data_IF_279194224379
#
_entry.id   IF_279194224379
#
_cell.length_a   1.000
_cell.length_b   1.000
_cell.length_c   1.000
_cell.angle_alpha   90.00
_cell.angle_beta   90.00
_cell.angle_gamma   90.00
#
_symmetry.space_group_name_H-M   'P 1'
#
loop_
_entity.id
_entity.type
_entity.pdbx_description
1 polymer ?
#
# COMPACT_ATOMS: atom_id res chain seq x y z
N UNK A 1 4.35 -8.00 15.53
CA UNK A 1 4.26 -7.69 14.24
C UNK A 1 3.40 -8.13 13.09
N UNK A 2 2.24 -7.91 12.35
CA UNK A 2 1.79 -8.87 11.82
C UNK A 2 2.32 -9.07 10.42
N UNK A 3 2.65 -10.40 10.14
CA UNK A 3 3.34 -10.51 8.59
C UNK A 3 2.58 -10.60 7.13
N UNK A 4 2.98 -10.60 6.51
CA UNK A 4 2.24 -10.74 5.54
C UNK A 4 2.70 -11.41 4.20
N UNK A 5 2.40 -12.95 4.53
CA UNK A 5 2.92 -14.19 3.30
C UNK A 5 1.90 -14.28 2.17
N UNK A 6 2.71 -13.83 0.90
CA UNK A 6 2.10 -14.34 -0.30
C UNK A 6 1.80 -16.07 -0.22
N UNK A 7 1.79 -16.87 0.40
CA UNK A 7 1.81 -17.98 0.04
C UNK A 7 0.29 -17.98 1.04
N UNK A 8 -0.34 -17.25 1.96
CA UNK A 8 -1.16 -17.63 2.95
C UNK A 8 -2.18 -16.72 2.74
N UNK A 9 -2.97 -16.20 1.59
CA UNK A 9 -3.24 -14.74 1.83
C UNK A 9 -4.55 -14.89 3.03
N UNK A 10 -5.21 -13.73 3.38
CA UNK A 10 -6.13 -13.43 4.36
C UNK A 10 -6.36 -12.36 3.96
N UNK A 11 -7.65 -11.57 4.93
CA UNK A 11 -8.07 -10.84 4.33
C UNK A 11 -7.63 -9.62 5.48
N UNK A 12 -7.23 -8.28 4.00
CA UNK A 12 -6.76 -7.21 4.77
C UNK A 12 -8.13 -6.33 4.35
N UNK A 13 -8.21 -5.44 5.28
CA UNK A 13 -8.99 -4.35 5.42
C UNK A 13 -8.26 -2.82 5.32
N UNK A 14 -8.49 -2.00 4.51
CA UNK A 14 -8.05 -0.68 4.15
C UNK A 14 -8.75 0.59 4.80
N UNK A 15 -8.15 1.68 5.76
CA UNK A 15 -8.70 2.63 6.35
C UNK A 15 -8.31 3.59 4.88
N UNK A 16 -8.98 3.86 4.70
CA UNK A 16 -8.57 4.87 3.53
C UNK A 16 -8.06 4.72 2.07
N UNK A 17 -8.70 3.69 1.79
CA UNK A 17 -8.24 2.68 0.40
C UNK A 17 -8.33 3.59 -1.13
N UNK A 18 -8.99 4.33 -0.97
CA UNK A 18 -8.83 5.43 -1.97
C UNK A 18 -7.45 6.49 -1.87
N UNK A 19 -6.68 6.34 -0.95
CA UNK A 19 -5.55 7.16 -1.54
C UNK A 19 -4.87 6.70 -2.54
N UNK A 20 -3.51 7.47 -3.28
CA UNK A 20 -2.73 6.66 -4.03
C UNK A 20 -2.05 5.67 -3.86
N UNK A 21 -1.42 5.51 -3.07
CA UNK A 21 -0.07 4.55 -2.13
C UNK A 21 -1.22 3.24 -1.58
N UNK A 22 -1.94 3.88 -0.65
CA UNK A 22 -2.81 2.89 -0.67
C UNK A 22 -3.64 1.67 -1.56
N UNK A 23 -4.28 2.49 -2.51
CA UNK A 23 -4.91 1.29 -3.88
C UNK A 23 -4.16 1.05 -4.47
N UNK A 24 -2.99 1.06 -4.21
CA UNK A 24 -1.59 0.61 -4.93
C UNK A 24 -1.17 -0.83 -4.33
N UNK A 25 -1.20 -0.82 -3.02
CA UNK A 25 -0.86 -1.71 -2.03
C UNK A 25 -2.08 -2.96 -2.23
N UNK A 26 -3.45 -2.11 -2.54
CA UNK A 26 -4.36 -3.01 -2.33
C UNK A 26 -4.37 -3.74 -3.53
N UNK A 27 -4.01 -3.31 -4.48
CA UNK A 27 -3.66 -3.67 -5.80
C UNK A 27 -2.77 -4.74 -5.90
N UNK A 28 -1.92 -4.92 -5.10
CA UNK A 28 -0.75 -5.88 -5.33
C UNK A 28 -1.05 -6.84 -4.66
N UNK A 29 -1.64 -6.64 -3.57
CA UNK A 29 -2.39 -7.99 -2.71
C UNK A 29 -3.61 -8.82 -3.45
N UNK A 30 -4.16 -7.62 -4.12
CA UNK A 30 -5.64 -8.44 -4.66
C UNK A 30 -4.77 -9.43 -5.74
N UNK A 31 -3.88 -9.28 -6.37
CA UNK A 31 -3.28 -9.96 -7.49
C UNK A 31 -2.77 -11.28 -6.95
N UNK A 32 -2.41 -11.13 -5.55
CA UNK A 32 -2.05 -12.33 -5.20
C UNK A 32 -2.90 -13.31 -4.12
N UNK A 33 -4.52 -12.91 -4.35
CA UNK A 33 -5.13 -13.48 -3.88
C UNK A 33 -5.91 -13.24 -2.46
N UNK A 34 -4.88 -12.33 -1.90
CA UNK A 34 -5.55 -11.66 -0.52
C UNK A 34 -6.96 -11.39 -1.04
N UNK A 35 -7.88 -11.34 -0.01
CA UNK A 35 -9.55 -10.93 0.33
C UNK A 35 -9.24 -9.24 0.81
N UNK A 36 -9.67 -8.24 -0.15
CA UNK A 36 -9.44 -6.85 0.28
C UNK A 36 -10.57 -6.29 0.64
N UNK A 37 -11.09 -5.37 1.44
CA UNK A 37 -11.95 -4.46 1.52
C UNK A 37 -11.62 -3.43 2.17
N UNK A 38 -12.24 -2.39 2.31
CA UNK A 38 -11.89 -0.77 2.77
C UNK A 38 -13.21 0.00 2.84
N UNK A 39 -12.52 1.13 3.40
CA UNK A 39 -13.32 2.53 3.37
C UNK A 39 -12.41 3.49 2.88
N UNK A 40 -13.48 4.79 2.62
CA UNK A 40 -12.52 5.77 2.01
C UNK A 40 -13.83 7.23 2.51
N UNK A 41 -13.42 8.25 3.03
CA UNK A 41 -14.42 9.28 3.54
C UNK A 41 -14.72 9.92 1.99
N UNK A 42 -14.62 9.81 0.61
CA UNK A 42 -14.85 10.15 -0.18
C UNK A 42 -14.68 8.95 -1.39
N UNK A 43 -15.60 9.39 -2.20
CA UNK A 43 -15.49 8.31 -3.59
C UNK A 43 -14.79 8.65 -4.40
N UNK A 44 -13.92 8.49 -5.36
CA UNK A 44 -12.94 8.46 -5.89
C UNK A 44 -12.86 7.85 -7.71
N UNK A 45 -12.25 8.22 -8.35
CA UNK A 45 -11.88 7.31 -9.31
C UNK A 45 -11.27 5.89 -9.14
N UNK A 46 -10.56 5.98 -8.21
CA UNK A 46 -9.48 4.99 -7.50
C UNK A 46 -10.22 4.06 -6.58
N UNK A 47 -11.66 4.70 -6.11
CA UNK A 47 -12.39 3.51 -4.98
C UNK A 47 -13.43 2.92 -6.56
N UNK A 48 -13.87 3.94 -7.57
CA UNK A 48 -14.36 3.06 -8.12
C UNK A 48 -13.76 2.22 -8.99
N UNK A 49 -12.89 2.39 -9.57
CA UNK A 49 -11.73 1.27 -9.97
C UNK A 49 -11.63 0.38 -8.78
N UNK A 50 -11.48 -0.15 -7.59
CA UNK A 50 -11.49 -0.95 -7.03
C UNK A 50 -12.78 -1.48 -6.49
N UNK A 51 -13.43 -0.67 -6.72
CA UNK A 51 -15.15 -1.51 -6.38
C UNK A 51 -15.12 -2.76 -7.88
N UNK A 52 -14.80 -2.12 -9.11
CA UNK A 52 -14.82 -2.47 -10.17
C UNK A 52 -14.28 -3.79 -10.44
N UNK A 53 -12.95 -3.93 -9.80
CA UNK A 53 -12.49 -4.90 -9.60
C UNK A 53 -13.18 -6.12 -8.30
N UNK A 54 -14.39 -5.64 -8.09
CA UNK A 54 -14.90 -6.53 -6.98
C UNK A 54 -14.31 -6.62 -5.72
N UNK A 55 -13.90 -5.33 -4.85
CA UNK A 55 -12.99 -4.81 -4.05
C UNK A 55 -14.56 -4.35 -3.21
N UNK A 56 -14.94 -4.89 -1.84
CA UNK A 56 -15.98 -3.91 -1.11
C UNK A 56 -15.21 -2.72 -0.63
N UNK A 57 -15.68 -2.05 -1.10
CA UNK A 57 -15.56 -0.54 -0.80
C UNK A 57 -16.66 0.86 -0.10
N UNK A 58 -16.40 0.88 1.19
CA UNK A 58 -17.47 1.85 2.01
C UNK A 58 -17.21 2.72 2.01
N UNK A 59 -18.56 4.33 1.29
CA UNK A 59 -17.75 5.28 1.65
C UNK A 59 -18.73 6.26 3.50
N UNK A 60 -17.43 6.57 3.55
CA UNK A 60 -18.09 6.69 5.25
C UNK A 60 -17.19 5.90 6.21
N UNK A 61 -16.30 6.24 6.94
CA UNK A 61 -15.86 5.67 7.90
C UNK A 61 -16.88 5.35 9.65
N UNK A 62 -17.16 4.31 9.40
CA UNK A 62 -17.68 3.77 10.63
C UNK A 62 -17.53 2.38 11.39
N UNK A 63 -17.95 2.06 12.32
CA UNK A 63 -17.45 0.88 13.02
C UNK A 63 -18.44 -0.26 12.43
N UNK A 64 -19.70 -0.10 11.99
CA UNK A 64 -20.25 -1.16 11.26
C UNK A 64 -19.44 -1.64 9.89
N UNK A 65 -18.66 -1.14 9.45
CA UNK A 65 -17.45 -1.71 8.17
C UNK A 65 -17.10 -2.64 8.78
N UNK A 66 -16.30 -2.77 10.37
CA UNK A 66 -15.59 -3.70 10.64
C UNK A 66 -16.19 -5.23 11.34
N UNK A 67 -15.93 -5.87 10.35
CA UNK A 67 -16.60 -7.44 10.55
C UNK A 67 -16.05 -8.19 11.40
N UNK A 68 -16.18 -9.25 11.56
CA UNK A 68 -15.25 -10.24 12.53
C UNK A 68 -14.13 -11.17 11.48
N UNK A 69 -14.26 -11.17 10.36
CA UNK A 69 -13.61 -11.93 9.30
C UNK A 69 -12.39 -11.34 8.47
N UNK A 70 -12.22 -10.31 9.15
CA UNK A 70 -10.92 -9.15 9.05
C UNK A 70 -9.71 -9.90 9.53
N UNK A 71 -8.65 -10.00 9.22
CA UNK A 71 -7.30 -10.99 9.63
C UNK A 71 -6.28 -9.86 10.16
N UNK A 72 -6.39 -8.38 9.37
CA UNK A 72 -5.14 -7.35 9.65
C UNK A 72 -6.12 -5.91 9.11
N UNK A 73 -5.82 -4.65 9.95
CA UNK A 73 -6.17 -3.86 9.35
C UNK A 73 -5.12 -2.98 8.91
N UNK A 74 -5.41 -2.34 7.57
CA UNK A 74 -3.73 -1.28 7.38
C UNK A 74 -4.97 0.09 7.55
N UNK A 75 -3.90 1.39 7.90
CA UNK A 75 -4.01 2.37 8.02
C UNK A 75 -3.02 3.48 7.79
N UNK A 76 -3.39 4.72 7.34
CA UNK A 76 -2.56 5.97 6.94
C UNK A 76 -2.16 6.74 8.47
N UNK A 77 -1.34 7.47 8.51
CA UNK A 77 -1.06 8.71 9.59
C UNK A 77 -2.41 9.58 9.38
N UNK A 78 -2.98 9.69 8.07
CA UNK A 78 -4.04 10.79 8.40
C UNK A 78 -5.19 10.19 9.41
N UNK A 79 -5.29 8.67 9.37
CA UNK A 79 -6.18 8.08 10.51
C UNK A 79 -6.14 8.17 11.79
N UNK A 80 -7.04 8.97 12.45
CA UNK A 80 -6.52 9.68 13.91
C UNK A 80 -7.15 8.52 14.67
N UNK A 81 -6.64 8.17 16.01
CA UNK A 81 -7.01 7.06 16.93
C UNK A 81 -8.27 7.09 17.51
N UNK A 82 -9.16 8.18 16.90
CA UNK A 82 -10.60 8.29 17.89
C UNK A 82 -11.57 8.22 16.45
N UNK A 83 -11.18 7.75 16.01
CA UNK A 83 -11.68 6.94 14.34
C UNK A 83 -12.33 6.22 14.48
N UNK A 84 -13.90 6.21 14.45
CA UNK A 84 -14.94 4.94 14.28
C UNK A 84 -14.18 3.25 14.06
N UNK A 85 -13.26 3.48 13.16
CA UNK A 85 -13.17 2.11 12.46
C UNK A 85 -12.11 1.96 13.57
N UNK A 86 -11.06 2.46 13.39
CA UNK A 86 -10.11 2.57 14.40
C UNK A 86 -10.06 2.05 15.72
N UNK A 87 -11.12 2.58 16.33
CA UNK A 87 -11.53 2.10 17.67
C UNK A 87 -12.32 0.84 17.53
N UNK A 88 -13.16 0.53 16.28
CA UNK A 88 -13.62 -1.23 16.25
C UNK A 88 -12.77 -2.05 16.61
N UNK A 89 -11.57 -1.84 15.15
CA UNK A 89 -10.51 -2.43 15.16
C UNK A 89 -9.57 -3.24 16.18
N UNK A 90 -9.95 -2.20 17.08
CA UNK A 90 -8.99 -2.35 18.59
C UNK A 90 -9.61 -3.07 19.95
N UNK A 91 -10.84 -2.57 19.81
CA UNK A 91 -11.81 -2.90 20.48
C UNK A 91 -12.01 -4.85 20.32
N UNK A 92 -11.95 -5.25 19.11
CA UNK A 92 -11.96 -6.70 18.29
C UNK A 92 -10.69 -7.48 18.22
N UNK A 93 -9.42 -6.88 18.65
CA UNK A 93 -7.94 -7.24 18.81
C UNK A 93 -7.58 -7.29 17.13
N UNK A 94 -8.23 -7.04 16.09
CA UNK A 94 -7.44 -6.92 14.71
C UNK A 94 -6.30 -6.18 14.96
N UNK A 95 -5.18 -7.07 14.36
CA UNK A 95 -4.09 -6.37 14.37
C UNK A 95 -3.87 -5.30 13.07
N UNK A 96 -3.00 -4.63 13.05
CA UNK A 96 -3.23 -2.82 12.53
C UNK A 96 -1.57 -3.35 11.54
N UNK A 97 -1.43 -2.43 10.60
CA UNK A 97 0.07 -1.90 9.76
C UNK A 97 -0.04 -0.82 9.61
N UNK A 98 1.17 -0.47 9.84
CA UNK A 98 0.73 1.17 8.59
C UNK A 98 1.17 0.83 7.52
N UNK A 99 0.57 2.10 6.66
CA UNK A 99 0.50 1.54 5.21
C UNK A 99 2.48 1.32 5.14
N UNK A 100 3.36 2.00 5.63
CA UNK A 100 4.89 1.84 6.22
C UNK A 100 5.21 0.24 5.74
N UNK A 101 4.87 -0.06 6.90
CA UNK A 101 5.12 -1.72 7.09
C UNK A 101 4.36 -2.90 6.49
N UNK A 102 3.27 -2.21 6.06
CA UNK A 102 2.57 -3.03 5.26
C UNK A 102 3.36 -3.42 3.92
N UNK A 103 4.08 -2.15 3.37
CA UNK A 103 4.62 -2.20 2.43
C UNK A 103 5.79 -2.91 2.77
N UNK A 104 6.53 -2.65 3.72
CA UNK A 104 8.09 -3.85 3.71
C UNK A 104 7.88 -5.04 3.85
N UNK A 105 6.52 -5.44 4.43
CA UNK A 105 5.79 -6.76 4.50
C UNK A 105 5.80 -7.52 3.00
N UNK A 106 5.11 -6.38 2.35
CA UNK A 106 5.21 -6.90 0.87
C UNK A 106 6.50 -7.38 0.49
N UNK A 107 7.49 -6.14 0.58
CA UNK A 107 8.77 -6.54 -0.06
C UNK A 107 9.39 -7.59 0.23
N UNK A 108 9.17 -7.91 1.05
CA UNK A 108 9.86 -9.41 2.18
C UNK A 108 9.65 -10.24 1.23
N UNK A 109 8.27 -10.52 0.45
CA UNK A 109 8.15 -11.83 -0.05
C UNK A 109 8.61 -11.91 -1.38
N UNK A 110 9.26 -10.52 -1.62
CA UNK A 110 10.30 -10.73 -2.91
C UNK A 110 12.00 -11.18 -2.75
N UNK A 111 12.56 -12.01 -3.20
CA UNK A 111 13.79 -11.57 -3.35
C UNK A 111 14.40 -11.18 -3.49
N UNK A 112 14.30 -10.25 -4.66
CA UNK A 112 14.78 -8.76 -4.85
C UNK A 112 13.62 -7.87 -5.03
N UNK A 113 13.73 -6.77 -3.99
CA UNK A 113 12.78 -5.85 -3.97
C UNK A 113 13.49 -4.16 -4.24
N UNK A 114 13.08 -3.67 -5.24
CA UNK A 114 13.86 -2.15 -5.52
C UNK A 114 12.67 -1.01 -5.02
N UNK A 115 13.17 -0.14 -4.18
CA UNK A 115 12.20 0.87 -3.76
C UNK A 115 12.77 2.21 -4.49
N UNK A 116 12.35 2.86 -5.43
CA UNK A 116 12.64 4.16 -6.01
C UNK A 116 11.49 5.16 -5.38
N UNK A 117 11.73 6.27 -4.58
CA UNK A 117 11.44 7.03 -3.95
C UNK A 117 11.81 8.56 -4.82
N UNK A 118 10.70 9.00 -5.06
CA UNK A 118 10.99 10.40 -5.73
C UNK A 118 11.25 11.57 -4.83
N UNK A 119 11.97 11.70 -4.81
CA UNK A 119 11.55 13.18 -3.91
C UNK A 119 11.46 13.99 -4.38
N UNK A 120 10.91 13.95 -4.33
CA UNK A 120 10.76 15.72 -5.26
C UNK A 120 11.66 16.63 -4.61
N UNK A 121 12.25 16.56 -5.01
CA UNK A 121 12.62 17.34 -4.46
C UNK A 121 12.64 18.19 -3.87
N UNK A 122 12.06 18.56 -4.19
CA UNK A 122 11.90 20.06 -4.02
C UNK A 122 12.15 20.13 -2.87
N UNK A 123 12.03 20.43 -2.63
CA UNK A 123 12.30 20.58 -1.62
C UNK A 123 12.86 19.93 -0.64
N UNK A 124 13.60 19.67 -1.01
CA UNK A 124 13.78 19.27 -0.43
C UNK A 124 13.85 18.44 0.74
N UNK A 125 14.11 18.53 1.43
CA UNK A 125 14.58 17.87 1.92
C UNK A 125 13.44 17.31 2.79
N UNK A 126 13.29 17.86 3.29
CA UNK A 126 12.41 17.04 4.15
C UNK A 126 11.98 16.45 3.69
N UNK A 127 11.89 16.06 2.80
CA UNK A 127 11.66 15.49 2.69
C UNK A 127 11.08 14.69 2.94
N UNK A 128 11.59 14.56 3.74
CA UNK A 128 11.74 13.21 3.56
C UNK A 128 11.45 12.62 3.89
N UNK A 129 10.38 12.91 4.29
CA UNK A 129 9.73 12.02 5.08
C UNK A 129 9.04 12.21 4.47
N UNK A 130 8.50 12.80 3.82
CA UNK A 130 7.82 12.48 3.61
C UNK A 130 7.45 12.07 3.14
N UNK A 131 8.39 11.09 2.30
CA UNK A 131 7.67 10.99 2.11
C UNK A 131 7.46 10.68 1.35
N UNK A 132 7.15 11.42 0.70
CA UNK A 132 6.49 11.54 0.35
C UNK A 132 5.70 10.57 0.22
N UNK A 133 4.97 10.36 0.44
CA UNK A 133 3.79 9.39 0.28
C UNK A 133 3.42 9.19 -0.98
N UNK A 134 3.31 10.41 -1.75
CA UNK A 134 2.85 10.14 -3.03
C UNK A 134 2.98 9.25 -3.95
N UNK A 135 4.95 9.35 -3.97
CA UNK A 135 5.32 9.21 -5.40
C UNK A 135 6.10 7.16 -4.57
N UNK A 136 4.99 6.47 -4.19
CA UNK A 136 5.89 5.20 -4.18
C UNK A 136 5.13 4.29 -5.53
N UNK A 137 5.42 3.78 -6.30
CA UNK A 137 5.15 3.10 -7.09
C UNK A 137 5.80 1.63 -7.07
N UNK A 138 5.32 0.55 -6.97
CA UNK A 138 6.02 -0.61 -6.60
C UNK A 138 5.88 -0.95 -7.84
N UNK A 139 6.67 -1.15 -8.63
CA UNK A 139 6.87 -1.54 -10.25
C UNK A 139 6.70 -3.22 -10.31
N UNK A 140 5.39 -3.82 -10.33
CA UNK A 140 5.30 -5.08 -10.54
C UNK A 140 5.52 -5.46 -12.06
N UNK A 141 7.20 -5.82 -12.11
CA UNK A 141 7.27 -6.36 -12.87
C UNK A 141 7.53 -8.09 -13.09
N UNK A 142 6.94 -8.43 -13.13
CA UNK A 142 7.74 -10.33 -13.16
C UNK A 142 8.44 -10.70 -14.33
N UNK A 143 8.41 -9.94 -15.15
CA UNK A 143 9.04 -10.22 -16.64
C UNK A 143 10.16 -8.74 -17.18
N UNK A 144 10.77 -7.85 -15.68
CA UNK A 144 11.74 -7.78 -15.68
C UNK A 144 12.52 -8.46 -16.16
N UNK A 145 12.85 -8.26 -17.90
CA UNK A 145 14.22 -9.53 -18.21
C UNK A 145 15.30 -8.76 -17.78
N UNK A 146 16.46 -9.12 -17.86
CA UNK A 146 17.73 -8.77 -17.41
C UNK A 146 18.12 -7.90 -18.47
N UNK A 147 17.46 -7.40 -19.71
CA UNK A 147 17.89 -6.10 -20.56
C UNK A 147 17.69 -4.90 -19.79
N UNK A 148 16.51 -4.22 -18.70
CA UNK A 148 16.29 -3.61 -18.40
C UNK A 148 17.20 -2.94 -16.98
N UNK A 149 17.75 -3.77 -16.44
CA UNK A 149 18.27 -3.95 -15.64
C UNK A 149 19.94 -3.03 -16.30
N UNK A 150 20.19 -4.13 -17.24
CA UNK A 150 21.47 -3.42 -18.59
C UNK A 150 21.35 -2.10 -18.90
N UNK A 151 20.35 -1.45 -19.01
CA UNK A 151 20.32 0.02 -19.44
C UNK A 151 20.43 0.44 -18.99
N UNK A 152 19.72 0.82 -17.28
CA UNK A 152 20.28 1.74 -16.58
C UNK A 152 21.17 1.55 -15.98
N UNK A 153 21.89 0.44 -16.06
CA UNK A 153 23.95 0.90 -15.94
C UNK A 153 24.23 1.03 -16.86
N UNK A 154 23.83 1.18 -18.03
CA UNK A 154 24.96 1.90 -19.44
C UNK A 154 24.44 3.16 -18.92
N UNK A 155 23.62 4.05 -18.81
CA UNK A 155 23.78 5.44 -18.43
C UNK A 155 24.02 6.21 -17.49
N UNK A 156 23.94 5.22 -16.38
CA UNK A 156 25.26 5.74 -15.32
C UNK A 156 26.34 5.52 -15.21
N UNK A 157 27.49 4.72 -15.69
CA UNK A 157 28.45 4.52 -17.01
C UNK A 157 29.07 5.83 -17.55
N UNK A 158 27.79 6.37 -18.49
CA UNK A 158 28.03 7.20 -19.53
C UNK A 158 28.27 9.00 -19.29
N UNK A 159 27.50 8.67 -17.26
CA UNK A 159 27.75 9.78 -16.60
C UNK A 159 28.73 9.90 -15.96
N UNK A 160 29.92 9.19 -15.67
CA UNK A 160 31.06 9.41 -14.94
C UNK A 160 32.22 9.21 -16.07
N UNK A 161 31.75 9.72 -17.19
CA UNK A 161 33.32 9.57 -18.03
C UNK A 161 33.05 11.51 -18.71
N UNK A 162 33.02 12.16 -17.87
CA UNK A 162 32.80 13.69 -18.56
C UNK A 162 33.12 14.50 -17.22
#
# INVERSE_FOLDING_TARGET
MYHIDFNKPVHVYFMGIGGISMSGLADILLSKGFRISGSDMKQSELTDRLISQGVPVHIGQTADNITDDIDVAVYTAAIHPDNPEFAAITAKGIPVLTRAELLGEIMSNYKVAIGVSXXXXXXXXXXXXXXXDNDFHAYRDTSCSRARSYRIGRRYASFHRR
#
